data_IF_206430591415
#
_entry.id   IF_206430591415
#
_cell.length_a   1.000
_cell.length_b   1.000
_cell.length_c   1.000
_cell.angle_alpha   90.00
_cell.angle_beta   90.00
_cell.angle_gamma   90.00
#
_symmetry.space_group_name_H-M   'P 1'
#
loop_
_entity.id
_entity.type
_entity.pdbx_description
1 polymer ?
#
# COMPACT_ATOMS: atom_id res chain seq x y z
N UNK A 1 66.88 23.90 -13.94
CA UNK A 1 65.88 24.75 -13.37
C UNK A 1 64.46 23.67 -12.89
N UNK A 2 64.25 23.73 -12.19
CA UNK A 2 63.27 24.67 -11.12
C UNK A 2 62.23 24.66 -12.20
N UNK A 3 61.01 24.44 -11.96
CA UNK A 3 60.39 24.31 -10.82
C UNK A 3 58.72 25.55 -10.99
N UNK A 4 57.91 25.54 -11.12
CA UNK A 4 56.57 26.15 -10.58
C UNK A 4 55.50 25.72 -11.14
N UNK A 5 54.82 25.50 -9.56
CA UNK A 5 53.57 25.01 -9.15
C UNK A 5 52.59 26.30 -9.92
N UNK A 6 51.20 25.39 -10.02
CA UNK A 6 49.85 26.06 -9.73
C UNK A 6 49.46 24.90 -8.71
N UNK A 7 49.01 25.65 -7.31
CA UNK A 7 47.90 24.94 -6.49
C UNK A 7 46.29 25.94 -6.95
N UNK A 8 45.57 25.28 -6.90
CA UNK A 8 44.38 24.92 -6.41
C UNK A 8 43.60 24.13 -5.75
N UNK A 9 43.21 24.50 -4.21
CA UNK A 9 42.68 24.52 -3.44
C UNK A 9 41.20 24.02 -3.52
N UNK A 10 40.16 22.71 -3.05
CA UNK A 10 38.98 22.67 -2.44
C UNK A 10 38.15 22.71 -3.44
N UNK A 11 38.17 21.14 -4.16
CA UNK A 11 36.61 21.22 -4.23
C UNK A 11 35.99 19.72 -4.23
N UNK A 12 34.82 19.70 -3.83
CA UNK A 12 34.47 18.17 -3.40
C UNK A 12 33.99 17.15 -4.27
N UNK A 13 34.04 15.99 -4.30
CA UNK A 13 33.12 14.97 -4.87
C UNK A 13 31.87 15.37 -5.84
N UNK A 14 31.51 16.21 -6.32
CA UNK A 14 29.89 16.53 -6.63
C UNK A 14 30.04 17.28 -8.18
N UNK A 15 30.59 17.10 -8.96
CA UNK A 15 30.87 17.42 -10.78
C UNK A 15 30.39 16.53 -11.60
N UNK A 16 30.04 15.70 -11.24
CA UNK A 16 29.92 14.72 -12.34
C UNK A 16 28.62 14.47 -12.89
N UNK A 17 27.56 14.51 -12.00
CA UNK A 17 25.95 14.06 -12.22
C UNK A 17 25.28 15.95 -11.63
N UNK A 18 24.68 15.75 -13.01
CA UNK A 18 24.18 16.99 -13.53
C UNK A 18 22.66 16.65 -12.49
N UNK A 19 22.60 17.33 -10.97
CA UNK A 19 21.62 17.09 -10.73
C UNK A 19 21.40 18.70 -9.85
N UNK A 20 20.63 19.65 -10.71
CA UNK A 20 19.76 20.83 -10.59
C UNK A 20 18.63 20.42 -9.63
N UNK A 21 19.03 20.75 -8.07
CA UNK A 21 18.18 20.90 -7.34
C UNK A 21 16.88 22.09 -7.87
N UNK A 22 16.07 21.22 -8.35
CA UNK A 22 14.05 21.75 -8.34
C UNK A 22 13.19 21.83 -7.33
N UNK A 23 13.88 23.11 -6.11
CA UNK A 23 12.52 23.27 -5.23
C UNK A 23 11.14 22.87 -5.26
N UNK A 24 11.64 22.20 -4.00
CA UNK A 24 10.25 21.39 -3.03
C UNK A 24 9.45 23.00 -2.71
N UNK A 25 8.37 22.12 -4.21
CA UNK A 25 7.11 23.19 -4.02
C UNK A 25 6.40 22.48 -2.68
N UNK A 26 6.02 23.34 -1.95
CA UNK A 26 5.15 23.00 -0.95
C UNK A 26 3.53 22.19 -1.93
N UNK A 27 3.82 21.31 -1.24
CA UNK A 27 2.41 20.98 -1.40
C UNK A 27 1.37 21.36 -0.61
N UNK A 28 0.80 22.85 -0.76
CA UNK A 28 -0.54 22.90 0.14
C UNK A 28 -1.35 22.18 -0.50
N UNK A 29 -1.84 21.13 0.69
CA UNK A 29 -2.93 20.26 0.67
C UNK A 29 -4.40 21.11 0.73
N UNK A 30 -5.41 20.86 -0.82
CA UNK A 30 -6.45 21.54 -0.36
C UNK A 30 -7.14 20.30 -1.69
N UNK A 31 -7.36 19.41 -1.37
CA UNK A 31 -8.81 18.98 -1.98
C UNK A 31 -9.78 18.89 -0.17
N UNK A 32 -9.92 19.76 0.68
CA UNK A 32 -10.52 19.07 1.32
C UNK A 32 -12.02 18.38 1.14
N UNK A 33 -11.46 17.56 1.96
CA UNK A 33 -12.76 16.03 1.62
C UNK A 33 -14.03 16.59 2.36
N UNK A 34 -15.46 16.56 1.73
CA UNK A 34 -16.52 16.80 2.67
C UNK A 34 -16.71 16.46 3.88
N UNK A 35 -16.58 16.96 4.73
CA UNK A 35 -16.65 16.75 6.01
C UNK A 35 -17.86 15.46 6.60
N UNK A 36 -18.54 14.69 6.01
CA UNK A 36 -19.74 14.47 5.87
C UNK A 36 -20.03 12.88 4.98
N UNK A 37 -18.57 12.26 4.68
CA UNK A 37 -18.31 11.06 4.21
C UNK A 37 -17.59 10.17 4.87
N UNK A 38 -18.36 9.09 5.58
CA UNK A 38 -17.95 8.36 6.59
C UNK A 38 -16.67 7.09 5.90
N UNK A 39 -15.77 6.41 6.87
CA UNK A 39 -14.88 5.80 6.15
C UNK A 39 -14.70 4.86 4.96
N UNK A 40 -15.88 4.24 4.95
CA UNK A 40 -16.71 3.52 4.03
C UNK A 40 -16.96 3.76 3.03
N UNK A 41 -17.52 5.46 2.81
CA UNK A 41 -17.50 5.99 1.32
C UNK A 41 -16.17 6.20 0.50
N UNK A 42 -14.93 5.55 1.32
CA UNK A 42 -13.89 6.02 0.05
C UNK A 42 -13.29 4.99 -0.41
N UNK A 43 -13.82 3.92 -0.82
CA UNK A 43 -13.52 2.60 -1.31
C UNK A 43 -14.61 2.02 -2.67
N UNK A 44 -13.77 1.90 -3.06
CA UNK A 44 -15.00 0.88 -4.02
C UNK A 44 -15.54 -0.08 -3.45
N UNK A 45 -16.74 -0.91 -3.91
CA UNK A 45 -17.05 -1.64 -3.08
C UNK A 45 -16.59 -3.42 -3.84
N UNK A 46 -16.43 -4.64 -2.76
CA UNK A 46 -16.08 -5.52 -3.42
C UNK A 46 -16.45 -5.92 -4.99
N UNK A 47 -17.87 -6.24 -4.87
CA UNK A 47 -18.24 -6.99 -6.12
C UNK A 47 -18.62 -5.63 -7.30
N UNK A 48 -18.11 -4.41 -6.84
CA UNK A 48 -18.27 -3.09 -8.09
C UNK A 48 -16.71 -4.05 -8.32
N UNK A 49 -15.59 -3.81 -7.54
CA UNK A 49 -13.73 -4.10 -8.48
C UNK A 49 -14.30 -5.57 -8.81
N UNK A 50 -14.98 -6.43 -8.59
CA UNK A 50 -15.22 -7.48 -9.21
C UNK A 50 -15.71 -7.52 -10.68
N UNK A 51 -16.86 -6.77 -10.90
CA UNK A 51 -17.53 -6.19 -11.95
C UNK A 51 -16.49 -5.49 -13.05
N UNK A 52 -15.89 -4.83 -12.81
CA UNK A 52 -14.36 -4.23 -13.59
C UNK A 52 -12.91 -4.97 -13.52
N UNK A 53 -12.85 -5.91 -13.12
CA UNK A 53 -11.64 -6.42 -13.41
C UNK A 53 -12.70 -7.59 -14.64
N UNK A 54 -13.93 -8.08 -14.47
CA UNK A 54 -14.50 -8.70 -15.22
C UNK A 54 -14.46 -8.01 -16.83
N UNK A 55 -14.89 -6.90 -17.05
CA UNK A 55 -15.19 -5.69 -17.66
C UNK A 55 -13.76 -5.41 -18.42
N UNK A 56 -12.70 -6.02 -17.84
CA UNK A 56 -11.35 -5.56 -18.33
C UNK A 56 -10.30 -6.76 -18.61
N UNK A 57 -11.30 -8.19 -18.97
CA UNK A 57 -11.16 -9.03 -19.36
C UNK A 57 -9.82 -9.75 -18.40
N UNK A 58 -10.25 -9.41 -16.90
CA UNK A 58 -8.89 -9.89 -16.09
C UNK A 58 -9.45 -11.21 -15.41
N UNK A 59 -9.53 -12.72 -15.56
CA UNK A 59 -10.28 -13.51 -15.11
C UNK A 59 -9.55 -14.20 -13.92
N UNK A 60 -8.08 -13.68 -13.77
CA UNK A 60 -7.60 -14.54 -13.14
C UNK A 60 -7.34 -13.97 -11.78
N UNK A 61 -7.41 -12.37 -11.62
CA UNK A 61 -7.19 -11.74 -10.25
C UNK A 61 -8.46 -11.98 -9.90
N UNK A 62 -8.32 -11.97 -7.97
CA UNK A 62 -9.00 -11.01 -7.20
C UNK A 62 -9.01 -9.72 -6.96
N UNK A 63 -10.45 -9.44 -6.63
CA UNK A 63 -10.54 -8.14 -6.03
C UNK A 63 -9.97 -7.92 -4.67
N UNK A 64 -9.92 -8.46 -3.76
CA UNK A 64 -9.31 -8.72 -2.44
C UNK A 64 -7.74 -9.05 -2.60
N UNK A 65 -7.69 -9.85 -3.56
CA UNK A 65 -5.51 -9.72 -4.35
C UNK A 65 -5.28 -8.15 -4.60
N UNK A 66 -5.77 -7.72 -5.48
CA UNK A 66 -5.66 -5.91 -5.98
C UNK A 66 -5.52 -5.29 -4.78
N UNK A 67 -6.12 -5.29 -3.88
CA UNK A 67 -6.67 -4.38 -2.69
C UNK A 67 -5.30 -4.63 -1.79
N UNK A 68 -5.39 -6.11 -1.27
CA UNK A 68 -3.98 -6.65 -0.44
C UNK A 68 -2.60 -5.83 -1.37
N UNK A 69 -2.67 -5.97 -2.56
CA UNK A 69 -1.25 -5.91 -3.52
C UNK A 69 -0.94 -4.29 -3.13
N UNK A 70 -1.91 -3.93 -3.23
CA UNK A 70 -2.24 -2.26 -3.36
C UNK A 70 -1.44 -1.50 -1.62
N UNK A 71 -2.01 -2.00 -0.76
CA UNK A 71 -1.85 -2.08 0.41
C UNK A 71 -0.43 -2.54 1.08
N UNK A 72 0.01 -3.23 0.18
CA UNK A 72 1.64 -4.01 0.70
C UNK A 72 2.47 -2.69 0.67
N UNK A 73 2.44 -3.01 -0.85
CA UNK A 73 2.96 -1.55 -1.57
C UNK A 73 3.21 -0.17 -0.95
N UNK A 74 2.25 0.57 -0.48
CA UNK A 74 1.99 1.48 0.63
C UNK A 74 2.41 1.37 2.00
N UNK A 75 2.10 0.19 2.61
CA UNK A 75 3.03 0.00 3.76
C UNK A 75 4.51 -0.45 3.53
N UNK A 76 4.86 -0.81 2.69
CA UNK A 76 6.43 -0.49 2.57
C UNK A 76 6.65 0.93 1.76
N UNK A 77 6.23 1.71 1.91
CA UNK A 77 6.45 3.32 1.82
C UNK A 77 6.29 3.57 0.14
N UNK A 78 5.60 2.91 -0.66
CA UNK A 78 5.53 3.23 -1.89
C UNK A 78 4.57 4.43 -1.92
N UNK A 79 4.83 5.50 -2.88
CA UNK A 79 3.97 6.58 -3.32
C UNK A 79 3.79 6.13 -5.00
N UNK A 80 2.77 6.70 -5.59
CA UNK A 80 2.24 6.22 -6.96
C UNK A 80 1.61 7.85 -7.50
N UNK A 81 2.07 7.74 -8.64
CA UNK A 81 1.04 8.65 -9.56
C UNK A 81 -0.22 8.01 -10.05
N UNK A 82 -1.00 8.49 -10.14
CA UNK A 82 -2.23 7.55 -10.78
C UNK A 82 -1.89 6.99 -11.93
N UNK A 83 -1.05 7.49 -13.10
CA UNK A 83 -0.86 7.30 -14.04
C UNK A 83 0.31 5.95 -13.82
N UNK A 84 1.22 5.84 -13.08
CA UNK A 84 1.97 4.70 -12.18
C UNK A 84 1.08 3.43 -11.47
N UNK A 85 0.12 3.95 -10.95
CA UNK A 85 -0.70 3.27 -10.26
C UNK A 85 -1.18 2.23 -11.58
N UNK A 86 -2.08 3.05 -12.62
CA UNK A 86 -2.81 2.32 -13.42
C UNK A 86 -1.98 1.39 -14.71
N UNK A 87 -0.46 1.44 -14.69
CA UNK A 87 0.24 0.82 -15.51
C UNK A 87 0.85 -0.81 -14.45
N UNK A 88 1.10 0.02 -13.63
CA UNK A 88 1.36 -1.69 -12.37
C UNK A 88 -0.05 -2.59 -12.53
N UNK A 89 -0.76 -1.47 -11.99
CA UNK A 89 -1.83 -2.24 -11.55
C UNK A 89 -2.63 -3.21 -13.15
N UNK A 90 -2.56 -2.41 -13.91
CA UNK A 90 -2.43 -3.56 -15.62
C UNK A 90 -2.05 -4.55 -15.51
N UNK A 91 -0.37 -4.38 -15.20
CA UNK A 91 0.39 -5.28 -15.74
C UNK A 91 -0.01 -6.58 -14.38
N UNK A 92 -0.14 -6.22 -13.08
CA UNK A 92 -0.30 -7.53 -11.99
C UNK A 92 -1.84 -7.89 -12.12
N UNK A 93 -2.75 -7.31 -13.04
CA UNK A 93 -3.84 -8.23 -13.05
C UNK A 93 -4.10 -8.80 -14.92
N UNK A 94 -2.87 -8.47 -15.36
CA UNK A 94 -2.71 -9.39 -16.66
C UNK A 94 -3.86 -8.03 -18.07
N UNK A 95 -4.15 -7.30 -17.13
CA UNK A 95 -4.93 -6.12 -18.40
C UNK A 95 -3.94 -5.38 -19.52
N UNK A 96 -4.18 -5.80 -20.36
CA UNK A 96 -2.96 -5.36 -21.75
C UNK A 96 -3.24 -3.80 -22.38
N UNK A 97 -4.38 -3.37 -21.86
CA UNK A 97 -4.72 -1.85 -21.43
C UNK A 97 -6.11 -1.51 -21.17
N UNK A 98 -6.50 -0.35 -20.33
CA UNK A 98 -7.95 -0.42 -19.90
C UNK A 98 -8.81 -0.15 -21.08
N UNK A 99 -9.85 -1.23 -21.01
CA UNK A 99 -11.08 -0.14 -22.33
C UNK A 99 -11.96 0.52 -21.80
N UNK A 100 -12.25 1.02 -20.51
CA UNK A 100 -12.99 1.47 -19.99
C UNK A 100 -12.95 2.89 -19.44
N UNK A 101 -12.92 3.85 -19.65
CA UNK A 101 -12.91 4.95 -18.73
C UNK A 101 -13.02 4.49 -16.97
N UNK A 102 -14.10 4.22 -16.69
CA UNK A 102 -14.67 4.45 -15.89
C UNK A 102 -13.77 2.94 -15.06
N UNK A 103 -13.12 1.47 -15.68
CA UNK A 103 -12.24 1.06 -15.37
C UNK A 103 -11.44 1.86 -14.30
N UNK A 104 -10.41 2.87 -14.91
CA UNK A 104 -9.66 3.85 -14.31
C UNK A 104 -9.74 4.57 -13.40
N UNK A 105 -11.09 4.69 -13.34
CA UNK A 105 -11.29 5.98 -12.61
C UNK A 105 -11.59 4.79 -11.22
N UNK A 106 -12.12 3.70 -11.35
CA UNK A 106 -12.49 2.70 -10.61
C UNK A 106 -11.24 2.16 -9.91
N UNK A 107 -10.14 1.96 -10.50
CA UNK A 107 -8.47 1.30 -9.62
C UNK A 107 -7.93 3.15 -9.11
N UNK A 108 -8.20 4.66 -9.58
CA UNK A 108 -7.64 5.65 -9.27
C UNK A 108 -8.62 5.97 -8.01
N UNK A 109 -9.76 5.43 -7.60
CA UNK A 109 -10.84 5.76 -6.54
C UNK A 109 -10.38 4.51 -5.22
N UNK A 110 -9.91 3.29 -6.04
CA UNK A 110 -9.50 2.45 -5.38
C UNK A 110 -8.31 3.11 -4.52
N UNK A 111 -7.11 3.45 -5.40
CA UNK A 111 -5.79 3.64 -4.49
C UNK A 111 -5.72 5.33 -3.68
N UNK A 112 -7.08 5.95 -4.30
CA UNK A 112 -7.19 7.35 -3.04
C UNK A 112 -7.52 6.82 -2.23
N UNK A 113 -8.72 6.22 -2.12
CA UNK A 113 -9.45 5.56 -0.51
C UNK A 113 -8.69 4.69 -0.04
N UNK A 114 -7.11 3.81 -0.23
CA UNK A 114 -6.98 2.96 0.37
C UNK A 114 -5.44 4.05 1.20
N UNK A 115 -5.09 5.10 0.09
CA UNK A 115 -4.23 6.24 0.97
C UNK A 115 -4.69 7.45 1.88
N UNK A 116 -5.62 7.50 1.67
CA UNK A 116 -6.57 7.88 2.64
C UNK A 116 -7.11 6.96 3.91
N UNK A 117 -7.60 5.99 3.61
CA UNK A 117 -7.80 5.07 5.09
C UNK A 117 -6.25 4.63 5.97
N UNK A 118 -5.06 4.30 5.13
CA UNK A 118 -4.27 4.18 5.71
C UNK A 118 -3.48 5.27 6.54
N UNK A 119 -4.06 6.47 5.99
CA UNK A 119 -2.62 7.91 6.73
C UNK A 119 -3.94 8.21 7.70
N UNK A 120 -5.17 7.82 7.81
CA UNK A 120 -5.74 8.69 8.94
C UNK A 120 -6.22 8.03 10.43
N UNK A 121 -5.21 6.76 10.60
CA UNK A 121 -4.99 5.90 11.55
C UNK A 121 -6.05 5.85 12.80
N UNK A 122 -7.11 6.65 12.39
CA UNK A 122 -8.10 6.57 13.38
C UNK A 122 -8.67 5.66 13.37
N UNK A 123 -8.77 4.32 12.83
CA UNK A 123 -9.64 3.01 13.14
C UNK A 123 -10.75 3.07 11.41
N UNK A 124 -10.44 3.68 10.35
CA UNK A 124 -11.07 4.18 9.09
C UNK A 124 -10.57 3.00 8.08
N UNK A 125 -9.38 2.16 8.27
CA UNK A 125 -8.97 1.02 6.80
C UNK A 125 -9.80 -0.05 7.06
N UNK A 126 -10.49 -0.58 6.08
CA UNK A 126 -11.30 -1.37 5.64
C UNK A 126 -10.69 -2.85 4.90
N UNK A 127 -10.69 -3.90 5.27
CA UNK A 127 -10.30 -4.75 3.99
C UNK A 127 -11.76 -5.51 2.60
N UNK A 128 -10.84 -5.10 1.62
CA UNK A 128 -11.79 -4.92 0.37
C UNK A 128 -12.24 -6.89 0.58
N UNK A 129 -13.01 -7.01 1.10
CA UNK A 129 -13.53 -8.54 1.17
C UNK A 129 -14.94 -8.75 0.76
N UNK A 130 -15.50 -9.96 0.52
CA UNK A 130 -17.17 -10.41 0.31
C UNK A 130 -17.46 -10.23 1.15
N UNK A 131 -19.24 -9.62 1.32
CA UNK A 131 -20.12 -10.15 2.81
C UNK A 131 -20.56 -11.43 3.10
N UNK A 132 -21.55 -11.56 4.03
CA UNK A 132 -21.85 -12.43 4.21
C UNK A 132 -22.60 -13.17 3.08
N UNK A 133 -23.08 -12.58 2.11
CA UNK A 133 -23.71 -13.44 0.76
C UNK A 133 -22.57 -14.56 0.32
N UNK A 134 -21.74 -14.55 0.81
CA UNK A 134 -20.72 -15.55 0.04
C UNK A 134 -20.72 -16.46 1.37
N UNK A 135 -20.25 -17.59 1.22
CA UNK A 135 -19.67 -18.94 2.16
C UNK A 135 -18.51 -18.73 2.90
N UNK A 136 -19.27 -19.17 4.18
CA UNK A 136 -17.38 -18.74 4.97
C UNK A 136 -15.92 -19.19 4.30
N UNK A 137 -16.35 -20.63 3.45
CA UNK A 137 -15.45 -20.87 2.95
C UNK A 137 -14.47 -20.04 1.83
N UNK A 138 -15.51 -19.28 0.63
CA UNK A 138 -15.34 -18.01 -0.30
C UNK A 138 -14.54 -17.06 0.78
N UNK A 139 -15.05 -16.67 1.86
CA UNK A 139 -14.77 -15.58 2.37
C UNK A 139 -13.31 -15.83 2.57
N UNK A 140 -12.91 -16.72 3.38
CA UNK A 140 -11.42 -16.89 4.46
C UNK A 140 -11.25 -17.16 2.87
N UNK A 141 -10.61 -17.75 1.57
CA UNK A 141 -10.07 -18.15 0.21
C UNK A 141 -10.06 -16.32 0.15
N UNK A 142 -10.80 -15.35 0.30
CA UNK A 142 -10.97 -14.12 0.11
C UNK A 142 -9.81 -13.44 0.76
N UNK A 143 -9.80 -13.66 2.11
CA UNK A 143 -8.99 -13.27 3.00
C UNK A 143 -7.67 -13.68 2.67
N UNK A 144 -7.17 -15.03 2.06
CA UNK A 144 -6.69 -15.83 1.69
C UNK A 144 -5.83 -15.22 0.91
N UNK A 145 -6.08 -14.74 -0.32
CA UNK A 145 -5.89 -13.99 -1.29
C UNK A 145 -5.42 -12.71 -1.28
N UNK A 146 -6.40 -11.81 -0.18
CA UNK A 146 -5.99 -10.51 0.46
C UNK A 146 -4.82 -10.70 0.90
N UNK A 147 -4.03 -11.72 1.75
CA UNK A 147 -2.77 -11.48 2.19
C UNK A 147 -1.98 -11.87 1.52
N UNK A 148 -1.95 -12.27 0.51
CA UNK A 148 -0.97 -13.45 -0.77
C UNK A 148 -0.69 -11.72 -1.06
N UNK A 149 -2.10 -11.15 -1.51
CA UNK A 149 -1.46 -10.03 -2.70
C UNK A 149 -0.60 -8.96 -1.34
N UNK A 150 -1.35 -8.82 -0.21
CA UNK A 150 -0.17 -7.96 0.77
C UNK A 150 1.43 -7.75 0.86
N UNK A 151 1.75 -9.44 1.16
CA UNK A 151 3.02 -9.92 1.10
C UNK A 151 3.71 -9.76 -0.47
N UNK A 152 3.08 -9.98 -1.45
CA UNK A 152 3.75 -9.30 -2.89
C UNK A 152 3.84 -8.42 -3.28
N UNK A 153 3.04 -7.49 -2.84
CA UNK A 153 3.27 -6.11 -3.08
C UNK A 153 4.23 -5.50 -2.25
N UNK A 154 4.33 -6.19 -1.14
CA UNK A 154 5.28 -5.37 0.32
C UNK A 154 6.67 -6.08 -0.10
N UNK A 155 7.03 -7.34 -0.63
CA UNK A 155 8.00 -7.72 -1.20
C UNK A 155 8.57 -6.85 -2.56
N UNK A 156 7.55 -6.76 -3.27
CA UNK A 156 7.70 -6.17 -4.84
C UNK A 156 8.60 -5.18 -4.81
N UNK A 157 8.12 -3.99 -3.54
CA UNK A 157 8.42 -2.76 -3.19
C UNK A 157 10.07 -2.27 -2.92
N UNK A 158 10.64 -3.71 -2.67
CA UNK A 158 12.12 -4.22 -2.38
C UNK A 158 12.95 -2.98 -1.61
N UNK A 159 12.23 -2.26 -1.01
CA UNK A 159 12.94 -1.44 -0.11
C UNK A 159 13.20 -1.84 1.89
N UNK A 160 13.02 -3.13 1.67
CA UNK A 160 13.10 -3.42 3.09
C UNK A 160 13.67 -4.81 2.90
N UNK A 161 14.66 -4.94 3.62
CA UNK A 161 15.59 -6.71 4.23
C UNK A 161 15.06 -7.21 5.53
N UNK A 162 14.94 -8.35 5.56
CA UNK A 162 14.54 -8.94 7.00
C UNK A 162 15.56 -8.25 7.95
N UNK A 163 16.63 -7.86 8.04
CA UNK A 163 17.58 -6.62 9.27
C UNK A 163 17.08 -5.40 9.26
N UNK A 164 15.81 -5.16 8.16
CA UNK A 164 15.46 -3.89 8.50
C UNK A 164 14.05 -4.03 8.89
N UNK A 165 13.57 -4.81 9.53
CA UNK A 165 12.32 -5.13 9.96
C UNK A 165 12.40 -5.58 11.44
N UNK A 166 11.71 -4.95 12.47
CA UNK A 166 11.38 -5.43 13.93
C UNK A 166 11.44 -6.85 13.86
N UNK A 167 11.17 -7.50 15.45
CA UNK A 167 10.25 -8.87 15.11
C UNK A 167 9.33 -9.21 15.50
N UNK A 168 8.36 -8.07 15.77
CA UNK A 168 7.28 -7.86 16.02
C UNK A 168 6.48 -7.99 14.40
N UNK A 169 7.18 -6.76 13.16
CA UNK A 169 6.93 -7.13 11.99
C UNK A 169 7.09 -8.46 11.14
N UNK A 170 7.98 -9.12 11.42
CA UNK A 170 8.31 -10.31 10.88
C UNK A 170 7.82 -11.44 11.09
N UNK A 171 7.24 -11.39 12.59
CA UNK A 171 6.10 -12.53 13.08
C UNK A 171 4.64 -12.23 12.51
N UNK A 172 4.68 -10.78 12.20
CA UNK A 172 3.15 -10.25 11.65
C UNK A 172 3.43 -10.84 10.21
N UNK A 173 4.34 -10.47 9.64
CA UNK A 173 4.10 -10.82 8.11
C UNK A 173 4.56 -12.43 7.88
N UNK A 174 4.83 -13.34 8.92
CA UNK A 174 4.90 -14.44 8.63
C UNK A 174 3.63 -14.60 9.43
N UNK A 175 2.63 -14.14 9.98
CA UNK A 175 1.75 -15.36 10.27
C UNK A 175 0.55 -14.72 8.93
N UNK A 176 0.59 -13.60 8.55
CA UNK A 176 -0.20 -13.21 7.45
C UNK A 176 0.39 -14.23 6.50
N UNK A 177 1.41 -14.66 6.16
CA UNK A 177 1.86 -16.01 5.08
C UNK A 177 1.16 -17.27 5.43
N UNK A 178 0.92 -17.58 6.96
CA UNK A 178 -0.20 -18.80 7.25
C UNK A 178 -1.34 -18.68 7.27
N UNK A 179 -2.00 -17.48 6.89
CA UNK A 179 -3.35 -16.90 6.87
C UNK A 179 -3.73 -17.18 5.28
N UNK A 180 -2.24 -16.66 4.09
CA UNK A 180 -2.64 -16.93 3.11
C UNK A 180 -2.74 -18.67 2.33
N UNK A 181 -2.33 -19.25 3.16
CA UNK A 181 -2.62 -20.87 3.19
C UNK A 181 -3.83 -21.32 3.48
N UNK A 182 -4.73 -20.86 4.10
CA UNK A 182 -6.04 -21.17 4.74
C UNK A 182 -7.19 -21.65 3.97
N UNK A 183 -7.24 -22.85 4.32
CA UNK A 183 -8.41 -24.07 3.68
C UNK A 183 -9.16 -24.57 4.73
N UNK A 184 -10.32 -24.29 4.29
CA UNK A 184 -11.61 -24.29 5.66
C UNK A 184 -12.68 -25.27 4.54
N UNK A 185 -12.79 -26.22 5.56
CA UNK A 185 -13.77 -27.37 5.54
C UNK A 185 -14.83 -26.82 5.55
N UNK A 186 -16.30 -27.21 4.55
CA UNK A 186 -17.74 -26.58 3.93
C UNK A 186 -18.34 -26.81 5.28
N UNK A 187 -17.78 -27.21 6.50
CA UNK A 187 -18.82 -27.55 7.92
C UNK A 187 -18.30 -26.60 8.35
N UNK A 188 -18.75 -25.24 8.07
CA UNK A 188 -18.73 -23.88 9.31
C UNK A 188 -19.74 -24.34 10.12
N UNK A 189 -19.40 -24.21 11.42
CA UNK A 189 -20.22 -23.69 12.81
C UNK A 189 -19.92 -22.20 13.38
N UNK A 190 -20.74 -21.77 13.89
CA UNK A 190 -21.04 -20.37 14.64
C UNK A 190 -19.49 -19.78 15.51
N UNK A 191 -18.69 -20.83 15.53
CA UNK A 191 -17.29 -20.79 16.40
C UNK A 191 -16.45 -19.91 15.30
N UNK A 192 -16.33 -20.91 14.54
CA UNK A 192 -15.75 -20.55 12.74
C UNK A 192 -15.93 -19.59 12.34
N UNK A 193 -17.25 -19.13 12.54
CA UNK A 193 -17.25 -17.36 11.99
C UNK A 193 -17.27 -16.43 12.92
N UNK A 194 -16.76 -16.44 14.02
CA UNK A 194 -15.83 -15.49 15.06
C UNK A 194 -14.17 -16.00 14.82
N UNK A 195 -13.68 -17.13 14.58
CA UNK A 195 -12.71 -17.08 14.14
C UNK A 195 -12.06 -16.36 12.78
N UNK A 196 -13.01 -16.48 12.00
CA UNK A 196 -12.72 -15.81 10.73
C UNK A 196 -12.82 -14.11 10.69
N UNK A 197 -13.51 -13.74 11.82
CA UNK A 197 -13.74 -12.31 12.02
C UNK A 197 -12.26 -11.52 12.75
N UNK A 198 -12.09 -12.67 13.48
CA UNK A 198 -10.85 -12.48 14.34
C UNK A 198 -9.74 -12.48 13.29
N UNK A 199 -9.51 -13.21 12.52
CA UNK A 199 -8.77 -13.18 11.30
C UNK A 199 -8.38 -12.20 10.96
N UNK A 200 -9.49 -11.90 10.12
CA UNK A 200 -9.80 -9.94 9.46
C UNK A 200 -9.58 -9.35 10.15
N UNK A 201 -9.81 -8.56 11.44
CA UNK A 201 -9.49 -7.53 12.07
C UNK A 201 -7.80 -7.84 12.62
N UNK A 202 -7.14 -9.30 12.23
CA UNK A 202 -5.97 -8.99 13.16
C UNK A 202 -5.14 -8.30 11.78
N UNK A 203 -5.35 -8.93 10.85
CA UNK A 203 -4.95 -8.90 9.17
C UNK A 203 -5.15 -7.38 9.52
N UNK A 204 -6.10 -6.99 9.74
CA UNK A 204 -6.41 -4.92 9.41
C UNK A 204 -5.32 -4.54 10.66
N UNK A 205 -5.15 -4.84 11.56
CA UNK A 205 -4.57 -4.35 12.58
C UNK A 205 -2.82 -4.31 12.02
N UNK A 206 -2.36 -5.60 11.59
CA UNK A 206 -1.42 -5.87 11.55
C UNK A 206 -0.87 -4.91 10.11
N UNK A 207 -1.66 -4.94 9.51
CA UNK A 207 -1.46 -3.91 7.68
C UNK A 207 -1.37 -2.31 8.59
N UNK A 208 -2.34 -2.21 9.44
CA UNK A 208 -1.82 -0.22 9.94
C UNK A 208 -1.01 -0.26 10.25
N UNK A 209 -0.31 -1.53 11.42
CA UNK A 209 1.02 -1.31 12.16
C UNK A 209 2.10 -1.59 11.58
N UNK A 210 2.40 -2.14 10.17
CA UNK A 210 3.50 -1.94 9.00
C UNK A 210 3.00 -1.19 8.40
N UNK A 211 2.19 -0.41 8.05
CA UNK A 211 2.30 1.10 7.30
C UNK A 211 2.53 2.15 8.33
N UNK A 212 2.35 2.15 9.18
CA UNK A 212 2.71 3.11 10.60
C UNK A 212 4.26 3.20 10.76
N UNK A 213 4.87 1.90 11.04
CA UNK A 213 6.25 1.91 11.35
C UNK A 213 7.26 2.61 9.91
N UNK A 214 6.83 2.37 8.21
CA UNK A 214 7.33 2.98 7.16
C UNK A 214 7.01 4.15 6.61
N UNK A 215 6.24 4.53 7.18
CA UNK A 215 5.22 6.03 6.89
C UNK A 215 4.90 7.10 8.19
N UNK A 216 5.76 6.65 9.41
CA UNK A 216 5.91 7.91 10.31
C UNK A 216 6.15 8.92 9.59
N UNK A 217 5.62 10.36 9.76
CA UNK A 217 6.18 11.94 9.52
C UNK A 217 7.18 11.54 10.40
N UNK A 218 8.51 12.47 9.83
CA UNK A 218 9.42 12.40 10.96
C UNK A 218 9.89 12.56 11.81
N UNK A 219 9.89 12.16 12.93
CA UNK A 219 10.19 12.98 14.16
C UNK A 219 10.66 14.31 14.41
N UNK A 220 10.13 15.02 15.42
CA UNK A 220 10.75 16.35 15.79
C UNK A 220 12.11 16.58 16.12
N UNK A 221 12.94 15.53 16.23
CA UNK A 221 14.18 15.37 16.57
C UNK A 221 15.47 14.98 15.47
N UNK A 222 14.81 15.35 14.50
CA UNK A 222 15.48 15.11 13.29
C UNK A 222 15.87 17.05 12.62
N UNK A 223 14.84 17.54 13.28
CA UNK A 223 15.05 18.89 12.81
C UNK A 223 16.17 19.57 13.79
N UNK A 224 17.46 19.22 13.49
CA UNK A 224 18.46 20.08 14.31
C UNK A 224 18.73 21.23 14.37
N UNK A 225 18.69 22.16 16.21
CA UNK A 225 18.59 23.60 15.70
C UNK A 225 19.58 23.96 15.57
N UNK A 226 19.87 24.53 14.21
CA UNK A 226 20.94 24.93 13.77
C UNK A 226 20.90 26.32 12.99
N UNK A 227 20.04 26.99 12.59
CA UNK A 227 19.99 28.29 12.23
C UNK A 227 19.76 29.33 13.01
N UNK A 228 20.64 30.16 13.70
CA UNK A 228 20.12 31.01 14.35
C UNK A 228 20.28 32.56 13.57
N UNK A 229 19.48 32.57 12.76
CA UNK A 229 19.57 33.96 12.06
C UNK A 229 19.75 34.64 12.33
N UNK A 230 21.59 34.96 11.87
CA UNK A 230 22.06 36.71 12.08
C UNK A 230 22.24 37.41 11.04
#
# INVERSE_FOLDING_TARGET
MVGNRVLFRGATVVEVLGYESRKVKSIQSSSAMPETQSPEDYLPEYYEMCDVLVAEDSMTSSAAELHGLLCGYLSAGARFSHEAWLKLAAELTDITEFRHESSKLAFTDLYDGVVAQLEQGDFGFQLLLPDDDLSMAERAEALGCWCQGYLTGFGLQGGHTNESLSDELKEALADMEQIAQIELEPEADEESEADLMELQEYVRISSMMIFGEFNAPPSPEEVAPGATLH
#
